data_IF_642891869637
#
_entry.id   IF_642891869637
#
_cell.length_a   1.000
_cell.length_b   1.000
_cell.length_c   1.000
_cell.angle_alpha   90.00
_cell.angle_beta   90.00
_cell.angle_gamma   90.00
#
_symmetry.space_group_name_H-M   'P 1'
#
loop_
_entity.id
_entity.type
_entity.pdbx_description
1 polymer ?
#
# COMPACT_ATOMS: atom_id res chain seq x y z
N UNK A 1 -14.12 -2.34 3.53
CA UNK A 1 -14.13 -2.97 4.97
C UNK A 1 -13.55 -3.89 4.81
N UNK A 2 -13.62 -5.54 3.99
CA UNK A 2 -13.28 -6.70 4.12
C UNK A 2 -11.27 -7.19 4.31
N UNK A 3 -11.19 -6.10 3.59
CA UNK A 3 -9.52 -5.84 3.18
C UNK A 3 -8.75 -5.63 4.40
N UNK A 4 -9.40 -5.02 5.13
CA UNK A 4 -8.68 -4.80 7.01
C UNK A 4 -8.48 -6.46 7.48
N UNK A 5 -8.82 -7.20 7.74
CA UNK A 5 -9.62 -8.16 8.46
C UNK A 5 -7.65 -9.19 7.14
N UNK A 6 -8.96 -9.58 6.25
CA UNK A 6 -7.59 -10.31 5.06
C UNK A 6 -6.45 -10.00 5.06
N UNK A 7 -5.83 -8.77 4.86
CA UNK A 7 -4.93 -8.10 4.86
C UNK A 7 -3.74 -8.86 6.06
N UNK A 8 -4.23 -8.70 7.29
CA UNK A 8 -3.50 -9.41 8.22
C UNK A 8 -4.01 -10.67 8.61
N UNK A 9 -4.71 -11.69 8.12
CA UNK A 9 -4.59 -12.94 8.49
C UNK A 9 -4.37 -13.83 7.26
N UNK A 10 -4.37 -13.06 6.07
CA UNK A 10 -3.86 -14.13 4.74
C UNK A 10 -2.38 -14.39 4.98
N UNK A 11 -1.41 -14.25 5.11
CA UNK A 11 -0.63 -15.29 5.64
C UNK A 11 -0.21 -16.31 6.84
N UNK A 12 -0.72 -15.88 7.71
CA UNK A 12 -0.92 -16.98 8.94
C UNK A 12 -2.28 -17.65 8.63
N UNK A 13 -3.25 -17.37 7.29
CA UNK A 13 -4.23 -18.94 7.25
C UNK A 13 -3.55 -19.64 6.00
N UNK A 14 -2.29 -19.13 5.52
CA UNK A 14 -1.54 -19.84 4.30
C UNK A 14 -0.24 -20.72 4.59
N UNK A 15 0.31 -20.46 6.59
CA UNK A 15 1.11 -21.22 7.07
C UNK A 15 0.36 -22.06 7.62
N UNK A 16 -1.07 -22.20 8.33
CA UNK A 16 -2.60 -23.37 8.79
C UNK A 16 -2.57 -24.12 6.86
N UNK A 17 -2.21 -23.30 5.85
CA UNK A 17 -2.61 -24.45 4.98
C UNK A 17 -1.17 -25.23 4.27
N UNK A 18 0.12 -25.13 5.09
CA UNK A 18 1.12 -25.78 4.68
C UNK A 18 2.40 -24.99 4.03
N UNK A 19 1.69 -23.59 3.65
CA UNK A 19 3.16 -23.22 3.34
C UNK A 19 4.08 -22.63 3.77
N UNK A 20 5.42 -22.80 3.45
CA UNK A 20 6.51 -22.14 3.75
C UNK A 20 6.69 -20.85 3.95
N UNK A 21 7.17 -19.54 4.50
CA UNK A 21 7.24 -19.01 5.05
C UNK A 21 7.85 -18.01 3.73
N UNK A 22 9.23 -19.40 3.49
CA UNK A 22 10.21 -19.05 1.90
C UNK A 22 9.03 -18.61 0.60
N UNK A 23 8.05 -19.82 0.55
CA UNK A 23 6.83 -19.90 -0.53
C UNK A 23 5.87 -18.25 -0.51
N UNK A 24 5.26 -18.20 0.52
CA UNK A 24 4.62 -16.82 0.88
C UNK A 24 5.27 -15.65 0.55
N UNK A 25 7.11 -15.70 0.70
CA UNK A 25 7.93 -14.67 -0.04
C UNK A 25 7.76 -14.54 -1.36
N UNK A 26 7.86 -15.71 -2.12
CA UNK A 26 8.20 -15.22 -3.28
C UNK A 26 6.70 -15.54 -4.01
N UNK A 27 5.30 -15.74 -2.93
CA UNK A 27 4.26 -15.22 -3.51
C UNK A 27 3.93 -13.52 -3.42
N UNK A 28 4.29 -13.22 -2.50
CA UNK A 28 4.36 -11.44 -2.53
C UNK A 28 4.83 -10.99 -2.82
N UNK A 29 6.03 -11.68 -3.56
CA UNK A 29 6.98 -10.71 -4.78
C UNK A 29 6.42 -10.65 -5.97
N UNK A 30 5.73 -11.87 -6.22
CA UNK A 30 5.24 -12.46 -7.33
C UNK A 30 4.09 -11.73 -8.31
N UNK A 31 3.00 -11.94 -7.01
CA UNK A 31 2.03 -11.30 -7.41
C UNK A 31 0.92 -11.09 -6.27
N UNK A 32 1.34 -10.65 -5.16
CA UNK A 32 0.95 -9.73 -3.44
C UNK A 32 1.01 -8.72 -3.95
N UNK A 33 0.35 -7.67 -3.22
CA UNK A 33 0.09 -6.25 -3.09
C UNK A 33 1.11 -5.73 -3.75
N UNK A 34 2.26 -5.76 -3.19
CA UNK A 34 3.53 -5.52 -3.56
C UNK A 34 4.30 -6.07 -4.54
N UNK A 35 3.62 -7.25 -5.50
CA UNK A 35 4.21 -7.77 -6.38
C UNK A 35 4.71 -7.74 -7.67
N UNK A 36 5.67 -8.27 -8.69
CA UNK A 36 5.70 -7.97 -10.16
C UNK A 36 4.38 -7.83 -10.82
N UNK A 37 3.49 -8.51 -10.81
CA UNK A 37 2.08 -9.05 -11.45
C UNK A 37 1.24 -7.57 -10.93
N UNK A 38 0.86 -7.18 -9.90
CA UNK A 38 0.64 -6.08 -9.37
C UNK A 38 1.19 -4.60 -9.57
N UNK A 39 2.33 -4.68 -9.89
CA UNK A 39 3.01 -3.19 -10.22
C UNK A 39 2.36 -3.33 -11.69
N UNK A 40 2.56 -4.44 -12.64
CA UNK A 40 2.52 -4.20 -13.97
C UNK A 40 0.81 -4.02 -14.27
N UNK A 41 -0.01 -4.54 -14.12
CA UNK A 41 -1.08 -4.26 -14.09
C UNK A 41 -1.93 -2.94 -13.70
N UNK A 42 -1.12 -2.08 -12.61
CA UNK A 42 -1.71 -0.87 -12.06
C UNK A 42 -0.66 -0.16 -13.40
N UNK A 43 0.39 -0.36 -13.69
CA UNK A 43 0.68 0.54 -15.25
C UNK A 43 -0.10 0.69 -16.58
N UNK A 44 -0.61 -1.02 -16.67
CA UNK A 44 -1.92 -1.15 -17.57
C UNK A 44 -2.93 -0.34 -17.35
N UNK A 45 -3.70 -0.58 -16.14
CA UNK A 45 -4.81 0.20 -15.47
C UNK A 45 -5.26 1.56 -15.73
N UNK A 46 -3.79 2.22 -15.04
CA UNK A 46 -3.65 3.66 -15.46
C UNK A 46 -3.88 4.20 -16.85
N UNK A 47 -2.84 3.36 -17.81
CA UNK A 47 -3.01 3.81 -19.41
C UNK A 47 -4.17 3.24 -20.44
N UNK A 48 -4.80 2.67 -19.75
CA UNK A 48 -5.92 1.76 -20.77
C UNK A 48 -7.14 2.42 -19.98
N UNK A 49 -7.65 3.13 -18.67
CA UNK A 49 -8.24 3.77 -18.49
C UNK A 49 -8.77 4.98 -19.45
N UNK A 50 -7.92 5.77 -20.02
CA UNK A 50 -8.02 7.18 -20.65
C UNK A 50 -8.19 6.08 -21.72
N UNK A 51 -8.13 5.10 -22.38
CA UNK A 51 -9.13 4.75 -23.64
C UNK A 51 -10.12 3.86 -23.71
N UNK A 52 -10.14 3.40 -22.43
CA UNK A 52 -11.70 2.47 -22.79
C UNK A 52 -12.47 2.58 -21.64
N UNK A 53 -12.55 3.31 -21.08
CA UNK A 53 -13.45 3.71 -19.98
C UNK A 53 -13.15 3.39 -18.92
N UNK A 54 -13.19 4.55 -17.94
CA UNK A 54 -12.97 4.23 -15.83
C UNK A 54 -13.63 3.16 -15.23
N UNK A 55 -14.51 3.40 -15.94
CA UNK A 55 -15.84 2.53 -15.15
C UNK A 55 -15.59 0.60 -15.73
N UNK A 56 -15.49 0.36 -16.36
CA UNK A 56 -15.36 -1.03 -17.25
C UNK A 56 -14.04 -1.61 -16.30
N UNK A 57 -12.90 -0.81 -16.28
CA UNK A 57 -11.68 -1.11 -15.79
C UNK A 57 -12.17 -1.25 -14.13
N UNK A 58 -12.57 -0.27 -13.73
CA UNK A 58 -12.40 -0.77 -12.17
C UNK A 58 -13.86 -2.32 -12.16
N UNK A 59 -14.53 -1.93 -12.61
CA UNK A 59 -15.62 -4.00 -12.27
C UNK A 59 -14.55 -4.64 -13.01
N UNK A 60 -13.22 -4.66 -13.96
CA UNK A 60 -12.92 -5.86 -14.31
C UNK A 60 -11.98 -6.63 -12.91
N UNK A 61 -11.34 -5.31 -12.49
CA UNK A 61 -10.34 -5.12 -11.21
C UNK A 61 -11.57 -6.15 -9.97
N UNK A 62 -12.82 -5.64 -9.46
CA UNK A 62 -13.72 -5.55 -9.18
C UNK A 62 -14.07 -7.52 -9.34
N UNK A 63 -14.58 -7.93 -10.38
CA UNK A 63 -14.44 -9.31 -10.95
C UNK A 63 -13.31 -10.44 -10.55
N UNK A 64 -12.44 -9.97 -10.56
CA UNK A 64 -10.98 -9.89 -10.29
C UNK A 64 -11.24 -10.44 -8.76
N UNK A 65 -11.28 -9.93 -8.57
CA UNK A 65 -11.07 -10.01 -6.73
C UNK A 65 -11.95 -10.93 -6.66
N UNK A 66 -13.73 -10.52 -6.55
CA UNK A 66 -14.14 -11.61 -6.12
C UNK A 66 -13.58 -12.76 -6.63
N UNK A 67 -13.41 -12.96 -7.73
CA UNK A 67 -12.96 -14.60 -8.03
C UNK A 67 -11.36 -14.87 -7.35
N UNK A 68 -10.89 -13.87 -6.88
CA UNK A 68 -9.70 -14.32 -6.07
C UNK A 68 -10.18 -14.90 -4.82
N UNK A 69 -11.36 -14.23 -4.01
CA UNK A 69 -12.18 -14.76 -3.16
C UNK A 69 -12.67 -16.04 -2.83
N UNK A 70 -13.27 -16.62 -3.97
CA UNK A 70 -13.93 -17.72 -4.20
C UNK A 70 -12.82 -18.67 -4.62
N UNK A 71 -11.63 -18.58 -5.40
CA UNK A 71 -11.04 -19.45 -5.35
C UNK A 71 -9.84 -19.64 -4.13
N UNK A 72 -9.64 -18.54 -3.30
CA UNK A 72 -9.06 -18.91 -2.11
C UNK A 72 -9.80 -19.25 -1.18
N UNK A 73 -10.99 -19.15 -1.17
CA UNK A 73 -11.83 -19.97 -0.04
C UNK A 73 -12.41 -21.62 -0.46
N UNK A 74 -12.05 -22.03 -1.86
CA UNK A 74 -12.26 -23.09 -2.64
C UNK A 74 -11.16 -23.66 -2.22
N UNK A 75 -9.81 -23.04 -2.35
CA UNK A 75 -8.26 -23.80 -1.82
C UNK A 75 -8.34 -24.12 -0.40
N UNK A 76 -8.86 -23.68 0.50
CA UNK A 76 -9.01 -24.25 1.93
C UNK A 76 -10.24 -25.30 2.07
N UNK A 77 -11.12 -25.32 1.83
CA UNK A 77 -12.58 -25.91 1.77
C UNK A 77 -11.50 -27.52 1.15
N UNK A 78 -10.97 -27.45 0.30
CA UNK A 78 -10.84 -28.19 0.10
C UNK A 78 -8.96 -29.05 -0.03
N UNK A 79 -8.63 -28.30 1.04
CA UNK A 79 -7.01 -28.32 0.75
C UNK A 79 -6.18 -28.18 -0.53
N UNK A 80 -6.95 -27.24 -1.35
CA UNK A 80 -6.02 -27.48 -2.40
C UNK A 80 -5.00 -26.15 -2.96
N UNK A 81 -4.00 -26.01 -2.09
CA UNK A 81 -2.74 -25.17 -2.12
C UNK A 81 -2.45 -24.40 -3.83
N UNK A 82 -2.64 -25.47 -4.72
CA UNK A 82 -2.26 -24.87 -6.14
C UNK A 82 -3.16 -23.36 -6.25
N UNK A 83 -4.73 -24.05 -5.95
CA UNK A 83 -5.48 -22.83 -5.90
C UNK A 83 -5.37 -21.18 -5.55
N UNK A 84 -4.45 -21.18 -4.25
CA UNK A 84 -3.66 -20.28 -3.79
C UNK A 84 -3.06 -19.19 -4.92
N UNK A 85 -2.05 -20.05 -5.70
CA UNK A 85 -1.23 -19.81 -5.94
C UNK A 85 -1.84 -19.07 -7.57
N UNK A 86 -3.17 -19.24 -7.97
CA UNK A 86 -4.36 -18.88 -9.04
C UNK A 86 -4.40 -17.51 -8.49
N UNK A 87 -4.94 -17.76 -6.93
CA UNK A 87 -5.24 -16.50 -5.99
C UNK A 87 -4.84 -15.47 -6.46
N UNK A 88 -3.64 -15.77 -5.91
CA UNK A 88 -2.53 -14.47 -5.81
C UNK A 88 -2.58 -13.87 -7.14
N UNK A 89 -2.19 -15.01 -8.33
CA UNK A 89 -2.65 -14.43 -9.87
C UNK A 89 -3.33 -13.50 -10.08
N UNK A 90 -5.18 -13.58 -9.52
CA UNK A 90 -6.31 -13.04 -9.69
C UNK A 90 -6.02 -11.97 -8.95
N UNK A 91 -5.60 -12.06 -7.77
CA UNK A 91 -5.62 -10.67 -6.88
C UNK A 91 -4.57 -9.89 -7.31
N UNK A 92 -2.70 -9.74 -7.77
CA UNK A 92 -2.20 -9.12 -8.59
C UNK A 92 -3.11 -8.55 -9.82
N UNK A 93 -3.86 -8.94 -11.18
CA UNK A 93 -4.77 -8.70 -11.57
C UNK A 93 -5.91 -7.62 -11.30
N UNK A 94 -6.52 -8.22 -9.93
CA UNK A 94 -7.62 -6.60 -9.31
C UNK A 94 -6.93 -5.54 -9.30
N UNK A 95 -5.77 -5.38 -8.94
CA UNK A 95 -4.75 -4.06 -8.56
C UNK A 95 -4.62 -2.76 -9.80
N UNK A 96 -5.38 -3.54 -10.93
CA UNK A 96 -5.82 -2.66 -12.37
C UNK A 96 -6.65 -1.58 -12.33
N UNK A 97 -7.55 -1.82 -11.37
CA UNK A 97 -8.70 -0.52 -11.03
C UNK A 97 -7.92 0.79 -9.68
N UNK A 98 -6.77 0.65 -8.82
CA UNK A 98 -6.71 1.24 -8.64
C UNK A 98 -6.35 2.79 -8.95
N UNK A 99 -4.87 2.64 -10.14
CA UNK A 99 -5.10 4.08 -10.32
C UNK A 99 -6.47 4.25 -11.28
N UNK A 100 -6.92 4.03 -11.72
CA UNK A 100 -8.28 4.33 -12.45
C UNK A 100 -9.10 4.75 -11.55
N UNK A 101 -9.25 4.25 -10.08
CA UNK A 101 -9.89 4.56 -9.06
C UNK A 101 -9.88 5.97 -8.57
N UNK A 102 -8.91 6.55 -8.32
CA UNK A 102 -8.00 7.63 -8.04
C UNK A 102 -8.10 8.65 -9.29
N UNK A 103 -7.72 8.45 -10.55
CA UNK A 103 -8.28 9.03 -11.64
C UNK A 103 -10.08 9.72 -11.47
N UNK A 104 -10.43 8.67 -11.49
CA UNK A 104 -11.91 9.12 -11.36
C UNK A 104 -12.64 9.58 -10.48
N UNK A 105 -12.06 10.01 -9.26
CA UNK A 105 -12.05 10.74 -8.18
C UNK A 105 -11.19 11.47 -8.24
N UNK A 106 -10.69 12.25 -9.44
CA UNK A 106 -10.30 13.22 -9.59
C UNK A 106 -10.84 14.25 -10.62
N UNK A 107 -11.84 13.44 -11.70
CA UNK A 107 -12.39 13.66 -12.02
C UNK A 107 -14.37 14.27 -12.11
N UNK A 108 -14.42 13.38 -10.63
CA UNK A 108 -15.68 13.35 -9.63
C UNK A 108 -15.81 15.02 -9.26
N UNK A 109 -14.28 15.15 -8.60
CA UNK A 109 -14.72 16.02 -7.27
C UNK A 109 -13.66 17.46 -7.91
N UNK A 110 -14.35 18.12 -7.59
CA UNK A 110 -13.92 19.96 -7.81
C UNK A 110 -12.43 19.66 -7.26
N UNK A 111 -11.36 20.74 -7.72
CA UNK A 111 -10.04 21.08 -6.85
C UNK A 111 -9.76 21.07 -5.48
N UNK A 112 -11.03 22.40 -5.14
CA UNK A 112 -11.01 22.42 -3.74
C UNK A 112 -11.69 21.64 -2.74
N UNK A 113 -12.43 20.47 -2.77
CA UNK A 113 -12.81 19.74 -2.16
C UNK A 113 -12.21 18.27 -2.17
N UNK A 114 -11.35 17.87 -2.89
CA UNK A 114 -10.29 16.66 -3.28
C UNK A 114 -10.06 16.38 -1.99
N UNK A 115 -9.22 17.04 -1.68
CA UNK A 115 -8.53 16.74 0.06
C UNK A 115 -9.13 15.88 1.01
N UNK A 116 -10.62 16.85 1.28
CA UNK A 116 -11.74 16.42 2.09
C UNK A 116 -12.32 15.06 1.79
N UNK A 117 -12.46 15.10 -0.02
CA UNK A 117 -13.18 13.93 -0.30
C UNK A 117 -12.53 12.59 0.06
N UNK A 118 -10.97 12.65 -0.20
CA UNK A 118 -10.08 11.90 0.46
C UNK A 118 -9.89 11.46 1.51
N UNK A 119 -9.73 12.33 2.36
CA UNK A 119 -9.37 12.25 3.93
C UNK A 119 -10.58 11.65 4.07
N UNK A 120 -11.73 11.83 3.79
CA UNK A 120 -13.45 10.66 4.56
C UNK A 120 -13.17 9.52 3.40
N UNK A 121 -13.23 9.27 2.23
CA UNK A 121 -12.75 7.80 1.90
C UNK A 121 -11.77 7.08 2.91
N UNK A 122 -10.76 7.60 2.89
CA UNK A 122 -9.52 6.77 3.57
C UNK A 122 -10.55 6.67 4.93
N UNK A 123 -10.90 7.39 6.02
CA UNK A 123 -11.79 7.12 7.05
C UNK A 123 -12.72 6.08 6.73
N UNK A 124 -13.46 6.28 5.74
CA UNK A 124 -14.83 4.90 5.13
C UNK A 124 -14.13 4.01 5.16
N UNK A 125 -12.75 3.71 4.54
CA UNK A 125 -12.06 2.13 4.01
C UNK A 125 -11.46 1.62 5.30
N UNK A 126 -10.72 2.67 5.93
CA UNK A 126 -9.72 1.96 7.17
C UNK A 126 -10.81 1.68 8.84
N UNK A 127 -11.73 2.75 8.98
CA UNK A 127 -12.46 2.77 10.11
C UNK A 127 -12.96 0.89 10.34
N UNK A 128 -13.89 0.75 8.96
CA UNK A 128 -14.50 -0.40 9.24
C UNK A 128 -14.12 -1.60 8.89
N UNK A 129 -12.92 -1.39 7.99
CA UNK A 129 -11.65 -2.87 8.55
C UNK A 129 -11.16 -2.58 9.19
N UNK A 130 -10.86 -2.12 10.12
CA UNK A 130 -10.32 -2.08 11.42
C UNK A 130 -10.99 -2.64 12.76
N UNK A 131 -12.34 -2.22 12.38
CA UNK A 131 -13.65 -2.92 13.15
C UNK A 131 -13.88 -4.80 12.60
N UNK A 132 -13.96 -4.91 11.23
CA UNK A 132 -13.96 -6.27 11.29
C UNK A 132 -12.92 -6.91 11.01
N UNK A 133 -11.91 -6.48 10.75
CA UNK A 133 -10.71 -7.23 11.64
C UNK A 133 -10.55 -7.49 12.85
N UNK A 134 -10.47 -7.12 13.45
CA UNK A 134 -10.44 -7.11 14.88
C UNK A 134 -11.85 -8.07 15.27
N UNK A 135 -12.95 -8.09 14.63
CA UNK A 135 -13.97 -9.10 14.94
C UNK A 135 -13.75 -10.28 14.61
N UNK A 136 -12.93 -10.57 12.87
CA UNK A 136 -12.43 -11.07 12.59
C UNK A 136 -11.23 -12.09 13.35
N UNK A 137 -10.66 -11.52 13.98
CA UNK A 137 -9.32 -12.27 15.43
C UNK A 137 -10.13 -12.81 16.28
N UNK A 138 -11.00 -12.02 17.22
CA UNK A 138 -11.94 -12.59 18.33
C UNK A 138 -12.47 -13.62 17.64
N UNK A 139 -13.48 -13.50 16.35
CA UNK A 139 -14.10 -15.10 16.70
C UNK A 139 -13.41 -16.02 16.02
N UNK A 140 -12.48 -15.61 14.89
CA UNK A 140 -11.63 -16.63 13.89
C UNK A 140 -11.32 -17.89 14.31
N UNK A 141 -11.30 -18.02 15.28
CA UNK A 141 -11.49 -19.82 15.71
C UNK A 141 -12.93 -21.21 15.73
N UNK A 142 -13.84 -19.72 15.53
CA UNK A 142 -15.22 -19.94 15.09
C UNK A 142 -15.23 -20.15 14.13
N UNK A 143 -15.05 -19.11 12.88
CA UNK A 143 -15.33 -18.76 11.77
C UNK A 143 -13.76 -19.55 10.81
N UNK A 144 -14.05 -20.46 10.39
CA UNK A 144 -12.91 -20.96 9.31
C UNK A 144 -12.62 -19.75 8.34
N UNK A 145 -11.31 -19.78 7.62
CA UNK A 145 -11.01 -18.78 6.97
C UNK A 145 -11.98 -19.02 5.26
N UNK A 146 -12.29 -20.15 4.74
CA UNK A 146 -13.24 -20.34 3.55
C UNK A 146 -14.31 -19.72 4.21
N UNK A 147 -15.20 -18.95 5.35
CA UNK A 147 -16.54 -18.37 5.14
C UNK A 147 -16.13 -17.24 5.67
N UNK A 148 -14.64 -16.24 5.86
CA UNK A 148 -14.87 -15.16 5.71
C UNK A 148 -14.21 -14.69 4.48
N UNK A 149 -13.71 -15.77 3.77
CA UNK A 149 -13.86 -15.71 2.41
C UNK A 149 -14.74 -15.65 1.40
N UNK A 150 -15.35 -16.29 1.55
CA UNK A 150 -17.14 -15.98 1.26
C UNK A 150 -17.48 -14.93 1.23
N UNK A 151 -17.53 -14.40 2.49
CA UNK A 151 -18.28 -12.83 2.80
C UNK A 151 -17.56 -12.12 2.40
N UNK A 152 -16.18 -12.07 2.36
CA UNK A 152 -15.72 -11.37 1.42
C UNK A 152 -15.45 -10.95 0.07
N UNK A 153 -16.18 -12.13 -0.47
CA UNK A 153 -16.67 -11.99 -2.42
C UNK A 153 -18.10 -11.61 -2.24
N UNK A 154 -19.15 -11.56 -1.30
CA UNK A 154 -20.02 -11.46 -0.84
C UNK A 154 -19.74 -10.06 -1.12
N UNK A 155 -19.40 -9.39 -0.39
CA UNK A 155 -19.20 -7.78 -0.10
C UNK A 155 -19.00 -6.88 -1.41
N UNK A 156 -17.63 -7.95 -2.22
CA UNK A 156 -16.86 -7.24 -2.98
C UNK A 156 -18.27 -7.12 -4.54
N UNK A 157 -18.70 -8.36 -3.82
CA UNK A 157 -20.33 -8.84 -5.60
C UNK A 157 -21.18 -7.39 -5.10
N UNK A 158 -21.55 -6.64 -3.98
CA UNK A 158 -22.65 -6.11 -3.71
C UNK A 158 -21.90 -4.64 -4.09
N UNK A 159 -20.81 -4.52 -3.71
CA UNK A 159 -19.75 -3.28 -4.05
C UNK A 159 -19.97 -3.04 -5.99
N UNK A 160 -19.42 -4.34 -6.78
CA UNK A 160 -19.74 -4.43 -7.88
C UNK A 160 -21.24 -4.35 -8.23
N UNK A 161 -21.70 -4.85 -7.57
CA UNK A 161 -23.49 -4.17 -8.27
C UNK A 161 -23.74 -3.02 -8.31
N UNK A 162 -23.33 -2.20 -6.60
CA UNK A 162 -23.31 -0.51 -6.89
C UNK A 162 -23.04 -0.09 -7.86
N UNK A 163 -21.35 -0.55 -7.99
CA UNK A 163 -20.68 0.31 -8.78
C UNK A 163 -21.31 0.33 -10.68
N UNK A 164 -21.51 -0.95 -10.98
CA UNK A 164 -22.62 -1.71 -11.89
C UNK A 164 -23.61 -0.41 -12.58
N UNK A 165 -24.67 -0.38 -11.26
CA UNK A 165 -25.79 0.73 -11.21
C UNK A 165 -25.68 1.53 -11.28
N UNK A 166 -25.16 2.61 -9.93
CA UNK A 166 -24.67 3.86 -9.84
C UNK A 166 -23.60 4.63 -10.59
N UNK A 167 -22.84 3.81 -11.27
CA UNK A 167 -21.11 4.59 -11.91
C UNK A 167 -21.30 4.91 -13.10
N UNK A 168 -21.58 5.97 -13.44
CA UNK A 168 -21.22 6.55 -14.99
C UNK A 168 -20.15 6.65 -15.37
N UNK A 169 -19.31 6.47 -16.86
CA UNK A 169 -18.63 7.70 -17.27
C UNK A 169 -19.38 8.72 -17.69
N UNK A 170 -18.28 9.68 -16.77
CA UNK A 170 -18.16 11.31 -17.37
C UNK A 170 -17.51 10.87 -18.74
N UNK A 171 -17.81 10.87 -19.70
CA UNK A 171 -17.53 10.58 -21.18
C UNK A 171 -15.53 10.69 -21.00
N UNK A 172 -14.94 9.56 -21.25
CA UNK A 172 -13.32 9.93 -20.88
C UNK A 172 -13.67 11.45 -21.81
N UNK A 173 -13.02 12.14 -21.12
CA UNK A 173 -12.46 13.31 -22.07
C UNK A 173 -11.50 12.77 -22.92
N UNK A 174 -11.52 13.20 -24.24
CA UNK A 174 -11.14 12.77 -25.34
C UNK A 174 -9.66 13.66 -25.06
N UNK A 175 -8.41 13.10 -23.96
CA UNK A 175 -7.17 13.73 -24.37
C UNK A 175 -6.53 12.58 -25.07
N UNK A 176 -6.66 14.01 -26.34
CA UNK A 176 -5.58 13.47 -27.74
C UNK A 176 -4.39 12.98 -27.44
N UNK A 177 -3.56 13.17 -25.87
CA UNK A 177 -2.53 13.02 -25.20
C UNK A 177 -2.16 11.41 -25.16
N UNK A 178 -2.10 10.63 -25.98
CA UNK A 178 -1.23 9.24 -25.91
C UNK A 178 0.53 9.51 -25.69
N UNK A 179 0.41 10.42 -24.77
CA UNK A 179 2.05 10.04 -23.90
C UNK A 179 2.65 8.62 -24.09
N UNK A 180 3.37 8.36 -24.91
CA UNK A 180 3.94 6.64 -25.12
C UNK A 180 4.35 6.17 -23.64
N UNK A 181 3.97 4.89 -22.66
CA UNK A 181 4.97 4.84 -21.76
C UNK A 181 6.23 4.31 -22.65
N UNK A 182 6.96 5.21 -22.47
CA UNK A 182 8.75 5.01 -23.10
C UNK A 182 9.04 5.15 -21.97
N UNK A 183 9.84 3.85 -21.54
CA UNK A 183 10.81 3.37 -20.74
C UNK A 183 11.89 4.00 -20.67
N UNK A 184 12.43 4.77 -21.66
CA UNK A 184 13.14 5.83 -22.04
C UNK A 184 12.25 7.18 -21.19
N UNK A 185 11.94 7.85 -21.49
CA UNK A 185 10.92 8.64 -20.46
C UNK A 185 11.15 8.35 -19.15
N UNK A 186 10.66 7.41 -18.73
CA UNK A 186 10.98 6.80 -17.22
C UNK A 186 12.46 7.21 -17.01
N UNK A 187 13.43 6.67 -17.90
CA UNK A 187 14.48 6.42 -17.41
C UNK A 187 15.05 8.24 -17.40
N UNK A 188 14.69 9.00 -17.90
CA UNK A 188 15.22 10.28 -18.06
C UNK A 188 14.59 11.29 -17.26
N UNK A 189 13.30 10.87 -16.60
CA UNK A 189 12.65 11.31 -14.97
C UNK A 189 13.61 10.88 -14.36
N UNK A 190 13.88 10.03 -13.61
CA UNK A 190 14.89 8.90 -13.39
C UNK A 190 16.39 9.75 -12.88
N UNK A 191 17.00 10.23 -14.03
CA UNK A 191 17.85 10.79 -14.19
C UNK A 191 18.39 11.78 -13.75
N UNK A 192 16.99 12.67 -14.09
CA UNK A 192 17.38 14.11 -13.76
C UNK A 192 17.04 14.13 -12.51
N UNK A 193 16.11 13.27 -12.00
CA UNK A 193 15.79 13.63 -10.32
C UNK A 193 16.17 12.91 -9.24
N UNK A 194 17.54 12.03 -9.72
CA UNK A 194 18.02 10.64 -9.09
C UNK A 194 17.60 10.41 -8.06
N UNK A 195 18.32 11.59 -7.04
CA UNK A 195 18.07 11.58 -5.40
C UNK A 195 17.06 11.62 -4.48
N UNK A 196 16.12 12.09 -5.80
CA UNK A 196 14.58 12.16 -4.94
C UNK A 196 13.60 10.89 -5.30
N UNK A 197 13.74 10.32 -6.21
CA UNK A 197 13.37 8.94 -6.93
C UNK A 197 14.05 7.93 -5.74
N UNK A 198 15.86 7.80 -5.79
CA UNK A 198 16.37 7.14 -5.11
C UNK A 198 16.13 7.40 -3.44
N UNK A 199 15.29 8.28 -2.53
CA UNK A 199 14.89 8.17 -1.53
C UNK A 199 13.48 7.25 -1.48
N UNK A 200 12.68 7.39 -2.31
CA UNK A 200 11.00 7.11 -2.07
C UNK A 200 11.38 5.00 -2.95
N UNK A 201 12.16 5.36 -3.83
CA UNK A 201 12.79 3.46 -3.98
C UNK A 201 13.43 3.06 -3.08
N UNK A 202 14.32 3.61 -2.13
CA UNK A 202 14.70 3.21 -0.90
C UNK A 202 13.72 2.88 0.15
N UNK A 203 13.03 4.06 0.46
CA UNK A 203 11.71 3.87 1.39
C UNK A 203 11.05 2.24 1.33
N UNK A 204 10.64 1.86 -0.10
CA UNK A 204 9.76 1.44 -0.50
C UNK A 204 10.39 -0.33 -0.48
N UNK A 205 11.40 -0.17 -0.80
CA UNK A 205 12.09 -1.44 -0.70
C UNK A 205 12.63 -1.85 0.56
N UNK A 206 13.19 -0.94 1.50
CA UNK A 206 13.41 -1.31 3.11
C UNK A 206 11.75 -1.59 3.58
N UNK A 207 10.80 -0.78 3.41
CA UNK A 207 9.58 -1.44 4.33
C UNK A 207 9.27 -2.97 3.42
N UNK A 208 9.66 -3.24 2.01
CA UNK A 208 9.11 -4.20 1.89
C UNK A 208 9.86 -5.38 2.42
N UNK A 209 11.00 -5.07 2.55
CA UNK A 209 12.37 -6.03 3.39
C UNK A 209 11.94 -6.64 4.62
N UNK A 210 11.67 -5.13 5.39
CA UNK A 210 10.97 -5.40 6.84
C UNK A 210 9.61 -5.80 7.09
N UNK A 211 8.46 -5.67 5.97
CA UNK A 211 7.51 -5.99 6.58
C UNK A 211 6.67 -6.60 5.78
N UNK A 212 7.38 -7.25 4.38
CA UNK A 212 6.57 -7.97 3.43
C UNK A 212 6.01 -8.99 3.52
N UNK A 213 7.02 -9.71 4.97
CA UNK A 213 6.84 -11.01 5.51
C UNK A 213 6.39 -11.22 6.85
N UNK A 214 5.94 -10.03 7.33
CA UNK A 214 5.22 -9.69 8.25
C UNK A 214 5.31 -11.10 9.47
N UNK A 215 3.31 -11.03 9.14
CA UNK A 215 2.34 -11.67 9.25
C UNK A 215 3.11 -13.10 9.20
N UNK A 216 3.57 -13.75 7.65
CA UNK A 216 3.73 -14.80 8.18
C UNK A 216 4.78 -15.16 9.64
N UNK A 217 5.92 -14.11 9.43
CA UNK A 217 7.21 -14.02 10.57
C UNK A 217 6.36 -14.82 11.93
N UNK A 218 5.47 -14.08 12.34
CA UNK A 218 4.86 -13.14 13.09
C UNK A 218 4.08 -14.86 13.98
N UNK A 219 3.87 -15.22 12.83
CA UNK A 219 2.72 -16.68 13.14
C UNK A 219 3.70 -17.78 13.57
N UNK A 220 5.10 -17.64 13.30
CA UNK A 220 6.07 -18.80 14.22
C UNK A 220 6.08 -18.26 14.93
N UNK A 221 6.13 -17.35 15.77
CA UNK A 221 6.18 -16.77 16.71
C UNK A 221 4.91 -17.24 17.98
N UNK A 222 3.98 -17.88 17.59
CA UNK A 222 2.77 -18.15 18.69
C UNK A 222 1.85 -17.16 18.80
N UNK A 223 2.19 -16.25 17.78
CA UNK A 223 0.76 -15.41 17.95
C UNK A 223 -0.55 -15.67 16.99
N UNK A 224 -1.33 -15.19 18.22
CA UNK A 224 -2.76 -15.78 18.01
C UNK A 224 -3.18 -14.92 16.78
N UNK A 225 -5.05 -15.42 16.16
CA UNK A 225 -5.78 -14.94 15.55
C UNK A 225 -6.12 -13.35 16.18
N UNK A 226 -6.39 -13.72 17.68
CA UNK A 226 -6.85 -12.37 18.44
C UNK A 226 -5.91 -11.24 18.39
N UNK A 227 -4.00 -11.89 18.06
CA UNK A 227 -3.46 -10.96 18.28
C UNK A 227 -3.32 -10.08 16.84
N UNK A 228 -3.37 -10.88 15.97
CA UNK A 228 -3.60 -10.43 14.18
C UNK A 228 -4.63 -9.26 14.15
N UNK A 229 -5.92 -10.02 15.08
CA UNK A 229 -7.19 -8.90 14.89
C UNK A 229 -6.70 -7.74 15.99
N UNK A 230 -6.18 -7.90 16.58
CA UNK A 230 -5.27 -6.40 17.33
C UNK A 230 -4.47 -5.74 16.91
N UNK A 231 -4.03 -6.48 15.24
CA UNK A 231 -2.94 -5.63 14.88
C UNK A 231 -3.94 -4.82 13.59
N UNK A 232 -4.99 -5.42 13.02
CA UNK A 232 -6.16 -5.15 12.02
C UNK A 232 -6.77 -4.20 12.44
N UNK A 233 -6.97 -3.73 14.17
CA UNK A 233 -7.23 -3.14 14.65
C UNK A 233 -6.86 -1.72 14.59
N UNK A 234 -5.14 -1.65 15.32
CA UNK A 234 -4.82 -0.80 16.02
C UNK A 234 -4.17 0.09 14.71
N UNK A 235 -3.16 -0.61 13.83
CA UNK A 235 -2.75 -0.12 12.62
C UNK A 235 -3.41 0.77 11.47
N UNK A 236 -5.09 0.77 10.87
CA UNK A 236 -4.89 1.59 10.18
C UNK A 236 -6.01 2.73 11.06
N UNK A 237 -6.31 2.38 12.90
CA UNK A 237 -6.48 3.49 13.30
C UNK A 237 -5.16 4.53 13.67
N UNK A 238 -4.60 3.75 13.70
CA UNK A 238 -2.92 4.92 13.55
C UNK A 238 -2.58 5.43 12.37
N UNK A 239 -3.52 4.81 11.30
CA UNK A 239 -3.34 6.05 9.85
C UNK A 239 -4.47 7.22 10.13
N UNK A 240 -5.76 6.66 10.60
CA UNK A 240 -6.66 7.83 10.53
C UNK A 240 -6.00 8.85 12.01
N UNK A 241 -5.93 8.67 12.93
CA UNK A 241 -4.87 9.26 13.85
C UNK A 241 -3.66 10.38 13.43
N UNK A 242 -3.44 9.89 12.54
CA UNK A 242 -1.76 10.41 11.27
C UNK A 242 -2.10 11.51 10.55
N UNK A 243 -3.52 10.72 9.79
CA UNK A 243 -3.93 11.36 8.65
C UNK A 243 -4.00 13.06 8.83
N UNK A 244 -4.77 12.99 9.44
CA UNK A 244 -4.99 14.61 9.94
C UNK A 244 -3.76 15.63 10.73
N UNK A 245 -2.82 15.07 11.82
CA UNK A 245 -2.31 15.77 11.94
C UNK A 245 -1.08 15.85 10.83
N UNK A 246 -0.84 14.95 10.05
CA UNK A 246 0.14 14.60 9.28
C UNK A 246 0.18 15.84 7.89
N UNK A 247 -0.75 16.07 7.92
CA UNK A 247 -1.39 17.49 6.54
C UNK A 247 -0.75 18.63 7.53
N UNK A 248 -1.21 18.80 8.74
CA UNK A 248 -0.76 19.99 9.02
C UNK A 248 0.48 19.92 9.50
N UNK A 249 1.02 19.08 9.88
CA UNK A 249 2.26 18.96 10.24
C UNK A 249 3.68 19.31 9.13
N UNK A 250 3.14 18.60 7.74
CA UNK A 250 3.34 19.05 6.91
C UNK A 250 4.03 20.22 6.53
N UNK A 251 2.90 21.36 6.89
CA UNK A 251 2.61 22.64 6.82
C UNK A 251 3.45 23.80 7.74
N UNK A 252 4.05 22.65 8.99
CA UNK A 252 4.24 23.57 9.97
C UNK A 252 5.73 23.40 10.66
N UNK A 253 6.14 22.17 10.42
CA UNK A 253 7.83 21.48 10.82
C UNK A 253 8.48 21.39 9.33
N UNK A 254 7.32 20.95 8.41
CA UNK A 254 8.51 20.92 6.92
C UNK A 254 8.25 19.71 6.44
N UNK A 255 8.03 19.35 5.28
CA UNK A 255 7.69 17.90 4.86
C UNK A 255 8.70 17.14 4.85
N UNK A 256 10.39 17.73 4.68
CA UNK A 256 11.70 16.88 4.82
C UNK A 256 11.93 16.20 6.15
N UNK A 257 11.40 17.15 7.27
CA UNK A 257 11.52 17.35 8.83
C UNK A 257 10.48 15.82 8.66
N UNK A 258 9.33 15.70 8.34
CA UNK A 258 8.12 14.93 8.62
C UNK A 258 8.40 13.58 8.12
N UNK A 259 9.02 13.31 6.95
CA UNK A 259 9.44 12.08 6.16
C UNK A 259 10.43 11.98 7.10
N UNK A 260 11.56 12.68 7.60
CA UNK A 260 12.50 11.67 8.95
C UNK A 260 11.71 11.40 9.91
N UNK A 261 10.83 12.23 10.43
CA UNK A 261 10.27 11.47 11.78
C UNK A 261 9.59 10.33 11.93
N UNK A 262 9.05 9.95 10.06
CA UNK A 262 8.15 8.98 9.79
C UNK A 262 9.10 7.85 10.05
N UNK A 263 10.16 7.82 8.94
CA UNK A 263 11.29 7.11 9.06
C UNK A 263 11.55 6.81 10.27
N UNK A 264 12.15 7.32 11.03
CA UNK A 264 12.56 6.87 12.45
C UNK A 264 11.54 6.44 12.93
N UNK A 265 10.24 6.58 13.19
CA UNK A 265 9.01 6.00 13.88
C UNK A 265 9.01 4.35 13.60
N UNK A 266 9.14 4.49 12.03
CA UNK A 266 8.82 2.86 11.29
C UNK A 266 9.67 2.13 11.69
N UNK A 267 11.16 2.78 11.40
CA UNK A 267 12.60 1.73 11.81
C UNK A 267 12.45 1.43 13.46
N UNK A 268 11.95 2.23 14.01
CA UNK A 268 12.14 1.55 15.53
C UNK A 268 10.96 1.04 16.19
N UNK A 269 9.79 1.12 15.04
CA UNK A 269 8.79 0.15 15.07
C UNK A 269 8.95 -1.46 14.40
N UNK A 270 9.73 -1.26 13.57
CA UNK A 270 10.33 -2.46 12.79
C UNK A 270 11.10 -3.54 14.02
N UNK A 271 12.47 -2.68 14.35
CA UNK A 271 13.22 -3.04 15.28
C UNK A 271 12.52 -3.71 16.23
N UNK A 272 11.20 -2.83 16.89
CA UNK A 272 10.57 -3.65 18.18
C UNK A 272 10.34 -5.09 17.87
N UNK A 273 9.35 -5.17 16.56
CA UNK A 273 8.99 -6.50 15.77
C UNK A 273 10.03 -7.43 16.12
N UNK A 274 11.51 -7.25 15.38
CA UNK A 274 12.54 -8.20 15.52
C UNK A 274 12.99 -8.28 16.73
N UNK A 275 12.94 -7.32 17.61
CA UNK A 275 13.69 -8.24 18.98
C UNK A 275 12.65 -8.27 20.14
N UNK A 276 11.55 -7.69 20.44
CA UNK A 276 10.42 -7.45 21.13
C UNK A 276 9.32 -7.95 20.80
N UNK A 277 8.97 -9.16 19.83
CA UNK A 277 7.98 -9.42 19.60
C UNK A 277 6.50 -9.60 20.48
N UNK A 278 5.92 -9.32 21.33
CA UNK A 278 5.39 -9.75 22.53
C UNK A 278 3.98 -9.36 22.31
N UNK A 279 2.95 -10.28 22.48
CA UNK A 279 1.75 -9.47 22.48
C UNK A 279 1.09 -8.19 23.21
N UNK A 280 1.50 -8.24 24.52
CA UNK A 280 1.11 -6.95 24.75
C UNK A 280 1.86 -5.55 24.10
N UNK A 281 2.06 -5.54 22.99
CA UNK A 281 3.05 -4.17 22.37
C UNK A 281 2.25 -4.45 20.88
N UNK A 282 1.49 -4.84 20.71
CA UNK A 282 0.82 -5.25 19.76
C UNK A 282 -0.19 -3.71 19.27
N UNK A 283 -0.78 -3.01 20.21
CA UNK A 283 -1.55 -2.17 20.06
C UNK A 283 -0.93 -0.86 19.72
N UNK A 284 0.09 -0.65 20.45
CA UNK A 284 1.64 0.28 20.29
C UNK A 284 2.07 0.14 18.72
N UNK A 285 2.60 -1.06 18.80
CA UNK A 285 3.30 -1.15 17.22
C UNK A 285 2.45 -0.71 15.82
N UNK A 286 1.14 -1.22 16.08
CA UNK A 286 0.47 -1.15 15.01
C UNK A 286 -0.20 0.72 15.40
N UNK A 287 -0.22 0.97 16.35
CA UNK A 287 -0.61 2.98 15.92
C UNK A 287 0.52 3.45 15.42
N UNK A 288 1.23 3.31 15.91
CA UNK A 288 2.59 3.89 15.87
C UNK A 288 2.89 3.09 14.12
N UNK A 289 2.78 2.44 13.49
CA UNK A 289 3.18 2.27 11.78
C UNK A 289 1.74 2.58 11.37
N UNK A 290 0.96 2.73 11.97
CA UNK A 290 -0.09 3.52 11.22
C UNK A 290 -0.26 4.67 11.17
N UNK A 291 0.66 5.68 12.09
CA UNK A 291 0.98 7.11 12.29
C UNK A 291 2.12 7.51 11.25
N UNK A 292 3.29 6.27 10.99
CA UNK A 292 4.46 6.43 10.20
C UNK A 292 3.63 6.78 8.64
N UNK A 293 2.95 5.59 8.27
CA UNK A 293 2.29 5.68 6.84
C UNK A 293 2.28 6.66 6.64
N UNK A 294 1.02 7.00 7.75
CA UNK A 294 0.35 8.50 7.51
C UNK A 294 0.58 9.59 7.43
N UNK A 295 1.81 9.85 8.28
CA UNK A 295 2.45 11.25 8.18
C UNK A 295 3.56 11.15 7.17
N UNK A 296 4.00 9.83 6.26
CA UNK A 296 4.63 10.05 5.09
C UNK A 296 4.02 10.42 3.96
N UNK A 297 2.83 10.01 3.62
CA UNK A 297 2.19 9.79 2.56
C UNK A 297 1.96 11.69 1.82
N UNK A 298 1.60 12.12 2.68
CA UNK A 298 1.08 13.53 2.91
C UNK A 298 2.23 14.52 2.54
N UNK A 299 3.70 14.37 2.95
CA UNK A 299 4.68 14.86 2.43
C UNK A 299 5.69 14.35 0.98
N UNK A 300 5.43 13.57 1.11
CA UNK A 300 5.44 12.66 -0.29
C UNK A 300 4.57 13.38 -1.41
N UNK A 301 3.29 13.33 -1.48
CA UNK A 301 2.75 13.96 -2.52
C UNK A 301 3.33 15.47 -2.52
N UNK A 302 3.20 16.43 -1.39
CA UNK A 302 3.48 18.01 -1.40
C UNK A 302 5.30 17.94 -1.74
N UNK A 303 5.94 16.92 -1.57
CA UNK A 303 7.67 17.13 -2.34
C UNK A 303 7.27 17.29 -3.55
N UNK A 304 6.41 15.84 -4.55
CA UNK A 304 6.23 15.83 -6.08
C UNK A 304 5.62 16.64 -6.08
N UNK A 305 4.54 17.64 -5.85
CA UNK A 305 3.93 18.69 -6.75
C UNK A 305 4.82 19.86 -6.60
N UNK A 306 5.39 19.92 -5.83
CA UNK A 306 6.42 21.47 -5.64
C UNK A 306 7.97 20.99 -6.63
N UNK A 307 8.22 19.47 -6.40
CA UNK A 307 9.98 19.14 -7.19
C UNK A 307 9.74 19.08 -8.47
N UNK A 308 8.29 18.36 -9.06
CA UNK A 308 8.39 18.14 -10.28
C UNK A 308 7.77 19.48 -11.02
N UNK A 309 8.23 19.59 -12.26
CA UNK A 309 7.58 20.61 -13.24
C UNK A 309 6.38 20.45 -13.92
N UNK A 310 5.47 21.47 -13.72
CA UNK A 310 4.05 21.45 -13.69
C UNK A 310 3.55 20.50 -15.38
N UNK A 311 4.11 20.97 -16.35
CA UNK A 311 4.17 20.35 -17.88
C UNK A 311 4.63 18.99 -17.61
N UNK A 312 5.55 18.31 -16.85
CA UNK A 312 5.56 17.24 -17.05
C UNK A 312 5.44 16.30 -15.71
N UNK A 313 4.40 17.14 -14.97
CA UNK A 313 3.89 16.23 -13.05
C UNK A 313 3.48 14.84 -13.36
N UNK A 314 3.09 14.51 -14.13
CA UNK A 314 1.52 13.78 -14.55
C UNK A 314 2.48 12.40 -15.03
N UNK A 315 3.48 12.90 -15.78
CA UNK A 315 4.42 11.43 -16.47
C UNK A 315 5.88 11.36 -15.40
N UNK A 316 6.17 12.46 -14.33
CA UNK A 316 6.83 12.04 -13.25
C UNK A 316 6.51 11.32 -12.24
N UNK A 317 5.20 11.50 -11.85
CA UNK A 317 4.57 10.81 -10.90
C UNK A 317 4.09 9.69 -11.08
N UNK A 318 4.11 9.01 -12.31
CA UNK A 318 4.20 7.81 -12.86
C UNK A 318 5.28 7.25 -13.43
N UNK A 319 6.47 8.14 -13.17
CA UNK A 319 7.46 6.97 -13.49
C UNK A 319 8.00 6.67 -11.83
N UNK A 320 7.41 7.64 -11.02
CA UNK A 320 8.05 7.58 -9.39
C UNK A 320 6.98 6.43 -9.11
N UNK A 321 5.89 6.05 -9.41
CA UNK A 321 5.01 5.21 -9.03
C UNK A 321 5.32 3.70 -9.62
N UNK A 322 5.70 3.81 -10.76
CA UNK A 322 6.68 2.49 -11.35
C UNK A 322 7.95 2.42 -11.15
N UNK A 323 8.62 3.05 -10.71
CA UNK A 323 10.01 2.93 -9.96
C UNK A 323 9.69 2.46 -8.74
N UNK A 324 8.69 2.54 -7.73
CA UNK A 324 8.56 2.14 -6.47
C UNK A 324 7.78 0.70 -6.35
N UNK A 325 6.78 0.56 -7.45
CA UNK A 325 6.10 -0.85 -7.58
C UNK A 325 7.42 -1.72 -8.27
N UNK A 326 8.48 -1.43 -8.84
CA UNK A 326 9.44 -2.56 -9.51
C UNK A 326 10.45 -2.65 -7.88
N UNK A 327 10.91 -1.92 -7.47
CA UNK A 327 11.85 -2.14 -6.66
C UNK A 327 11.38 -2.46 -5.76
N UNK A 328 10.00 -2.55 -5.03
CA UNK A 328 9.63 -3.37 -4.19
C UNK A 328 8.90 -5.19 -3.98
N UNK A 329 9.25 -5.74 -5.68
CA UNK A 329 9.63 -6.80 -5.53
C UNK A 329 10.29 -7.69 -5.11
N UNK A 330 11.86 -6.46 -5.26
CA UNK A 330 12.90 -6.81 -4.48
C UNK A 330 13.01 -7.48 -2.88
N UNK A 331 12.22 -6.93 -2.28
CA UNK A 331 11.80 -6.68 -0.62
C UNK A 331 11.73 -7.92 -0.09
N UNK A 332 10.00 -8.63 -0.54
CA UNK A 332 9.80 -9.98 0.31
C UNK A 332 11.15 -10.87 -0.54
N UNK A 333 11.57 -11.28 -1.46
CA UNK A 333 12.66 -11.91 -1.81
C UNK A 333 13.96 -11.46 -1.03
N UNK A 334 14.32 -10.80 -1.09
CA UNK A 334 15.66 -10.67 -0.34
C UNK A 334 15.37 -11.08 1.96
N UNK A 335 13.92 -10.34 2.12
CA UNK A 335 13.36 -11.18 3.61
C UNK A 335 13.40 -12.28 3.64
N UNK A 336 12.98 -13.54 2.71
CA UNK A 336 12.69 -14.43 2.60
C UNK A 336 14.47 -15.39 2.56
N UNK A 337 15.92 -14.15 2.14
CA UNK A 337 16.77 -15.49 2.28
C UNK A 337 17.33 -14.91 3.20
N UNK A 338 17.07 -13.45 4.11
CA UNK A 338 17.97 -13.18 5.09
C UNK A 338 17.03 -14.32 6.30
N UNK A 339 16.31 -14.47 6.14
CA UNK A 339 15.06 -15.60 7.37
C UNK A 339 15.81 -16.97 7.08
N UNK A 340 16.06 -17.27 6.14
CA UNK A 340 16.64 -18.62 5.76
C UNK A 340 18.18 -18.75 6.51
N UNK A 341 18.56 -17.58 6.48
CA UNK A 341 20.13 -17.95 6.22
C UNK A 341 20.70 -16.92 8.11
N UNK A 342 19.76 -16.05 8.47
CA UNK A 342 19.64 -15.69 10.06
C UNK A 342 18.87 -15.65 11.22
N UNK A 343 17.56 -16.42 10.50
CA UNK A 343 16.40 -16.34 11.49
C UNK A 343 15.69 -15.17 11.29
N UNK A 344 14.41 -15.22 12.21
CA UNK A 344 13.63 -14.70 12.40
C UNK A 344 13.95 -13.06 12.16
N UNK A 345 14.55 -12.32 13.36
CA UNK A 345 14.44 -11.36 13.05
C UNK A 345 15.43 -10.14 11.88
N UNK A 346 16.21 -11.30 11.48
CA UNK A 346 17.15 -10.67 10.54
C UNK A 346 16.28 -9.46 9.03
N UNK A 347 15.45 -10.58 8.54
CA UNK A 347 14.62 -9.02 7.73
C UNK A 347 14.13 -8.43 8.25
N UNK A 348 13.97 -7.86 9.40
CA UNK A 348 13.08 -6.66 10.03
C UNK A 348 14.36 -5.77 10.10
N UNK A 349 15.37 -6.49 10.96
CA UNK A 349 16.82 -5.41 11.27
C UNK A 349 17.02 -4.97 10.08
N UNK A 350 17.41 -5.88 9.11
CA UNK A 350 17.76 -5.30 7.51
C UNK A 350 17.10 -4.26 7.33
N UNK A 351 15.37 -4.53 7.18
CA UNK A 351 14.69 -3.49 6.61
C UNK A 351 15.02 -2.08 7.81
N UNK A 352 15.12 -2.53 8.59
CA UNK A 352 15.22 -1.11 9.73
C UNK A 352 16.20 -0.83 9.65
N UNK A 353 17.67 -1.10 8.91
CA UNK A 353 18.83 -0.39 8.96
C UNK A 353 18.75 0.05 7.58
N UNK A 354 17.85 -0.15 6.19
CA UNK A 354 17.87 0.63 5.33
C UNK A 354 16.88 1.65 5.24
N UNK A 355 15.82 1.82 6.36
CA UNK A 355 14.95 2.65 6.22
C UNK A 355 15.49 3.77 7.47
N UNK A 356 16.67 3.66 7.97
CA UNK A 356 17.24 4.36 8.51
C UNK A 356 18.51 4.72 7.92
N UNK A 357 19.00 3.92 6.62
CA UNK A 357 20.02 4.81 5.82
C UNK A 357 19.24 5.72 4.90
N UNK A 358 17.91 5.34 4.83
CA UNK A 358 17.05 6.43 4.03
C UNK A 358 16.83 7.57 4.83
N UNK A 359 16.65 8.02 5.98
CA UNK A 359 17.24 9.09 6.57
C UNK A 359 18.23 9.85 6.19
N UNK A 360 19.38 9.09 5.71
CA UNK A 360 20.44 10.01 5.36
C UNK A 360 20.25 10.28 4.03
N UNK A 361 19.26 9.79 3.24
CA UNK A 361 19.27 10.20 1.81
C UNK A 361 18.52 11.00 1.80
N UNK A 362 17.42 11.12 2.75
CA UNK A 362 16.77 12.27 2.77
C UNK A 362 17.12 13.36 2.83
N UNK A 363 18.37 13.75 4.11
CA UNK A 363 19.12 14.50 4.56
C UNK A 363 19.74 15.24 3.37
N UNK A 364 20.45 14.71 2.60
CA UNK A 364 21.27 14.86 1.36
C UNK A 364 20.18 15.61 0.15
N UNK A 365 19.19 14.24 -0.32
CA UNK A 365 18.66 14.70 -1.51
C UNK A 365 17.54 15.49 -1.75
N UNK A 366 16.69 15.75 -0.38
CA UNK A 366 15.08 16.51 -0.32
C UNK A 366 16.14 17.66 0.55
N UNK A 367 15.60 18.74 -0.52
CA UNK A 367 15.38 20.21 -0.22
C UNK A 367 15.00 20.85 1.32
N UNK A 368 15.41 21.29 1.78
CA UNK A 368 15.39 22.10 3.14
C UNK A 368 13.87 22.83 2.67
N UNK A 369 13.01 22.75 3.29
CA UNK A 369 11.50 23.64 3.32
C UNK A 369 11.96 24.95 3.55
N UNK A 370 12.15 25.26 2.91
CA UNK A 370 12.05 27.39 2.72
C UNK A 370 10.74 27.36 3.93
N UNK A 371 10.57 27.33 4.91
CA UNK A 371 9.51 27.34 5.98
C UNK A 371 9.94 29.32 5.64
N UNK A 372 9.22 30.04 5.11
CA UNK A 372 8.65 31.22 5.44
C UNK A 372 7.27 31.37 5.04
N UNK A 373 6.58 31.99 5.60
CA UNK A 373 5.29 32.31 4.99
C UNK A 373 5.47 32.86 3.30
N UNK A 374 4.86 31.96 2.71
CA UNK A 374 5.15 32.33 1.18
C UNK A 374 4.62 33.78 0.78
N UNK A 375 5.63 34.69 0.69
CA UNK A 375 5.76 35.91 0.24
C UNK A 375 4.81 35.92 -0.92
N UNK A 376 3.68 36.25 -0.95
CA UNK A 376 2.89 36.20 -2.18
C UNK A 376 3.30 37.76 -2.81
N UNK A 377 4.37 37.59 -4.32
CA UNK A 377 4.50 38.33 -4.62
C UNK A 377 3.51 38.93 -5.13
N UNK A 378 3.21 40.25 -4.43
CA UNK A 378 2.35 41.63 -5.22
C UNK A 378 1.88 41.07 -6.45
N UNK A 379 0.59 40.57 -7.59
CA UNK A 379 0.37 40.69 -8.45
C UNK A 379 0.53 42.19 -8.99
N UNK A 380 1.73 42.60 -9.75
CA UNK A 380 1.82 44.32 -9.99
C UNK A 380 0.95 43.83 -11.20
N UNK A 381 -0.24 44.50 -11.22
CA UNK A 381 -1.44 44.93 -12.12
C UNK A 381 -0.77 45.78 -13.04
#
# INVERSE_FOLDING_TARGET
MYLGYIRVFWQPWLIGLGFSVATIGILESGAGRFGAISGLTQVIGGRFSDSRGRRRLILAGSAFLITTWLTAATAFLFGAPMLVYLAYVLWGLSLLSLPVIDAMMADYIEIPDRSRVYSTMLVANFVPGSITGFFAGQYGSSLSPPVLLLLAAGLETVGFALLFAKVRDKGAATSTRKAPLSLMATWDAISQFRGFFGVFMMDSMAWALGTGILYALLSTRSFTLIDFGLLALTQPLGVVVGTVPGGWLTHRIGARRLLMASEILGASMTLGWAFYPVALLIPLYGIVWGFAISSWVPAQFHLSTVIFPEARRGEMLGALATSIYLIRIVGPILAVGLYLALGYSAPMTAGAAAIFANVILIMKFIPRDQSGPLKRKPQSN
#
